data_IF_792208682531
#
_entry.id   IF_792208682531
#
_cell.length_a   1.000
_cell.length_b   1.000
_cell.length_c   1.000
_cell.angle_alpha   90.00
_cell.angle_beta   90.00
_cell.angle_gamma   90.00
#
_symmetry.space_group_name_H-M   'P 1'
#
loop_
_entity.id
_entity.type
_entity.pdbx_description
1 polymer ?
#
# COMPACT_ATOMS: atom_id res chain seq x y z
N UNK A 1 4.51 -13.30 -24.10
CA UNK A 1 3.47 -12.66 -23.64
C UNK A 1 2.59 -12.65 -22.80
N UNK A 2 2.86 -13.50 -21.93
CA UNK A 2 2.33 -14.31 -21.05
C UNK A 2 1.85 -14.08 -19.38
N UNK A 3 2.71 -13.29 -18.70
CA UNK A 3 2.80 -13.15 -17.36
C UNK A 3 2.44 -11.82 -16.62
N UNK A 4 1.47 -11.06 -17.51
CA UNK A 4 1.09 -9.93 -17.22
C UNK A 4 2.12 -9.03 -15.96
N UNK A 5 3.88 -8.95 -16.53
CA UNK A 5 4.53 -8.02 -15.41
C UNK A 5 4.24 -6.36 -16.40
N UNK A 6 4.58 -5.71 -15.29
CA UNK A 6 4.80 -4.24 -16.02
C UNK A 6 6.08 -3.68 -16.99
N UNK A 7 6.02 -3.51 -17.90
CA UNK A 7 7.34 -3.52 -18.75
C UNK A 7 8.19 -2.45 -18.97
N UNK A 8 7.77 -1.08 -17.65
CA UNK A 8 8.37 -0.08 -17.37
C UNK A 8 9.19 -0.56 -16.20
N UNK A 9 9.90 0.49 -15.60
CA UNK A 9 10.87 0.36 -14.55
C UNK A 9 10.05 1.19 -13.70
N UNK A 10 9.75 0.87 -12.10
CA UNK A 10 9.54 1.65 -11.14
C UNK A 10 9.43 3.04 -10.97
N UNK A 11 9.27 3.69 -11.47
CA UNK A 11 9.36 5.57 -11.32
C UNK A 11 10.30 6.10 -10.16
N UNK A 12 11.34 6.78 -10.82
CA UNK A 12 12.73 7.23 -9.89
C UNK A 12 12.11 7.67 -8.76
N UNK A 13 11.69 8.51 -8.31
CA UNK A 13 10.38 8.90 -7.31
C UNK A 13 9.83 8.08 -5.95
N UNK A 14 9.74 6.92 -6.66
CA UNK A 14 9.25 5.73 -6.04
C UNK A 14 10.50 5.08 -5.36
N UNK A 15 11.61 4.90 -5.97
CA UNK A 15 12.94 4.07 -5.75
C UNK A 15 13.60 4.90 -4.49
N UNK A 16 13.44 6.32 -4.81
CA UNK A 16 14.12 6.75 -4.11
C UNK A 16 13.81 7.15 -2.57
N UNK A 17 12.26 7.21 -2.81
CA UNK A 17 11.84 6.92 -1.29
C UNK A 17 11.48 5.67 -0.87
N UNK A 18 12.25 4.58 -0.93
CA UNK A 18 12.22 3.15 -0.68
C UNK A 18 13.78 3.50 -0.36
N UNK A 19 14.33 4.05 -0.97
CA UNK A 19 16.23 3.91 0.12
C UNK A 19 16.29 4.89 0.95
N UNK A 20 15.51 6.17 0.99
CA UNK A 20 15.09 7.04 2.08
C UNK A 20 14.66 6.44 3.16
N UNK A 21 13.61 5.68 3.32
CA UNK A 21 12.70 5.15 4.23
C UNK A 21 13.75 3.80 4.92
N UNK A 22 14.44 2.93 3.80
CA UNK A 22 15.26 1.77 4.35
C UNK A 22 16.64 2.28 4.89
N UNK A 23 16.76 3.90 5.14
CA UNK A 23 18.36 3.77 5.84
C UNK A 23 17.60 3.94 7.10
N UNK A 24 16.81 4.96 7.39
CA UNK A 24 16.12 4.97 8.78
C UNK A 24 15.49 3.56 9.62
N UNK A 25 16.57 3.18 10.66
CA UNK A 25 16.47 2.65 11.32
C UNK A 25 15.03 2.09 12.45
N UNK A 26 14.68 3.15 12.33
CA UNK A 26 12.67 3.46 13.24
C UNK A 26 11.99 2.65 12.03
N UNK A 27 12.78 2.57 10.54
CA UNK A 27 11.40 1.57 9.71
C UNK A 27 11.77 0.01 10.10
N UNK A 28 12.72 -0.62 10.84
CA UNK A 28 13.36 -1.75 10.76
C UNK A 28 11.88 -2.44 11.71
N UNK A 29 11.05 -1.93 11.85
CA UNK A 29 10.64 -2.94 13.43
C UNK A 29 9.08 -3.35 12.21
N UNK A 30 8.30 -3.81 12.98
CA UNK A 30 7.18 -4.85 12.63
C UNK A 30 6.04 -3.52 12.41
N UNK A 31 5.61 -4.02 11.19
CA UNK A 31 4.49 -2.55 10.55
C UNK A 31 3.43 -2.99 11.71
N UNK A 32 2.74 -2.20 11.62
CA UNK A 32 1.17 -2.44 12.21
C UNK A 32 0.57 -3.46 11.15
N UNK A 33 -0.59 -4.31 11.89
CA UNK A 33 -1.51 -5.43 11.05
C UNK A 33 -2.06 -4.92 9.95
N UNK A 34 -3.02 -3.53 10.34
CA UNK A 34 -3.40 -2.69 9.74
C UNK A 34 -2.69 -2.06 8.18
N UNK A 35 -1.67 -1.95 8.29
CA UNK A 35 -0.74 -0.56 7.36
C UNK A 35 -0.80 0.67 8.29
N UNK A 36 0.24 0.90 8.07
CA UNK A 36 0.80 2.14 8.41
C UNK A 36 -0.83 3.51 8.64
N UNK A 37 -0.57 4.19 9.55
CA UNK A 37 -1.22 5.24 9.79
C UNK A 37 -1.37 6.63 8.73
N UNK A 38 -0.02 6.64 7.80
CA UNK A 38 0.02 7.04 6.68
C UNK A 38 -0.19 6.92 5.54
N UNK A 39 -0.04 5.43 5.19
CA UNK A 39 -0.43 4.70 3.90
C UNK A 39 -1.67 4.70 3.80
N UNK A 40 -2.32 4.12 4.92
CA UNK A 40 -3.91 4.33 5.10
C UNK A 40 -4.65 5.49 4.96
N UNK A 41 -4.25 6.90 5.17
CA UNK A 41 -4.81 7.98 5.33
C UNK A 41 -4.23 8.52 3.38
N UNK A 42 -3.46 7.90 2.87
CA UNK A 42 -2.86 7.59 1.78
C UNK A 42 -3.96 7.20 0.56
N UNK A 43 -4.13 6.28 1.04
CA UNK A 43 -5.20 5.33 0.17
C UNK A 43 -6.37 6.04 0.37
N UNK A 44 -7.00 6.38 1.47
CA UNK A 44 -8.21 7.04 1.86
C UNK A 44 -8.47 8.30 0.70
N UNK A 45 -7.46 9.00 1.19
CA UNK A 45 -7.11 10.20 0.25
C UNK A 45 -7.68 10.11 -1.32
N UNK A 46 -6.67 8.96 -1.69
CA UNK A 46 -6.46 8.60 -3.50
C UNK A 46 -8.08 8.37 -3.79
N UNK A 47 -9.19 7.59 -2.82
CA UNK A 47 -10.23 6.92 -3.21
C UNK A 47 -10.82 8.57 -3.44
N UNK A 48 -10.87 9.15 -2.64
CA UNK A 48 -11.51 10.04 -2.81
C UNK A 48 -11.48 10.87 -3.52
N UNK A 49 -10.11 11.25 -4.31
CA UNK A 49 -9.66 12.36 -5.15
C UNK A 49 -10.39 11.71 -6.63
N UNK A 50 -9.91 10.28 -6.46
CA UNK A 50 -9.47 9.65 -8.07
C UNK A 50 -11.19 9.04 -8.26
N UNK A 51 -12.15 8.63 -7.25
CA UNK A 51 -13.48 8.10 -7.64
C UNK A 51 -14.70 8.91 -6.74
N UNK A 52 -14.09 9.41 -6.11
CA UNK A 52 -15.09 10.45 -4.74
C UNK A 52 -15.38 9.63 -4.06
N UNK A 53 -15.20 8.67 -3.74
CA UNK A 53 -15.34 7.76 -2.26
C UNK A 53 -14.41 8.11 -0.93
N UNK A 54 -15.51 8.53 -0.43
CA UNK A 54 -15.05 8.66 1.18
C UNK A 54 -15.30 7.50 1.88
N UNK A 55 -13.53 6.98 2.24
CA UNK A 55 -13.41 5.93 3.44
C UNK A 55 -12.79 6.68 4.53
N UNK A 56 -13.33 6.26 5.94
CA UNK A 56 -12.41 6.21 7.07
C UNK A 56 -11.37 5.55 6.99
N UNK A 57 -10.01 5.64 7.40
CA UNK A 57 -8.83 5.35 7.16
C UNK A 57 -8.85 4.34 8.37
N UNK A 58 -9.47 4.46 9.17
CA UNK A 58 -9.01 3.56 10.54
C UNK A 58 -9.71 2.55 10.81
N UNK A 59 -11.01 2.57 10.04
CA UNK A 59 -11.76 1.12 10.04
C UNK A 59 -12.23 0.88 8.71
N UNK A 60 -11.73 1.82 7.32
CA UNK A 60 -12.53 0.92 6.25
C UNK A 60 -11.36 0.71 5.13
N UNK A 61 -9.91 0.70 5.67
CA UNK A 61 -8.39 0.35 4.93
C UNK A 61 -7.59 -0.52 5.67
N UNK A 62 -6.99 -1.15 5.19
CA UNK A 62 -6.44 -2.22 5.35
C UNK A 62 -5.17 -2.27 4.50
N UNK A 63 -3.59 -2.77 4.66
CA UNK A 63 -2.68 -2.98 3.88
C UNK A 63 -2.77 -4.10 3.83
N UNK A 64 -2.48 -4.84 2.47
CA UNK A 64 -2.20 -6.43 1.75
C UNK A 64 -0.07 -6.30 1.33
N UNK A 65 0.02 -7.53 1.85
CA UNK A 65 1.12 -8.05 0.86
C UNK A 65 0.58 -8.35 -0.54
N UNK A 66 0.31 -7.02 -1.58
CA UNK A 66 -0.01 -7.28 -2.80
C UNK A 66 -1.80 -8.11 -2.50
N UNK A 67 -2.61 -7.91 -3.74
CA UNK A 67 -3.57 -7.77 -4.29
C UNK A 67 -4.52 -9.31 -4.13
N UNK A 68 -2.90 -10.88 -4.40
CA UNK A 68 -3.32 -12.20 -4.45
C UNK A 68 -3.44 -12.25 -2.72
N UNK A 69 -2.78 -11.75 -1.90
CA UNK A 69 -2.93 -12.27 -0.36
C UNK A 69 -4.39 -11.56 0.24
N UNK A 70 -4.44 -10.25 -0.01
CA UNK A 70 -5.51 -9.90 0.12
C UNK A 70 -6.67 -10.48 -0.22
N UNK A 71 -7.36 -10.86 -1.53
CA UNK A 71 -7.99 -11.76 -2.00
C UNK A 71 -8.20 -13.16 -1.21
N UNK A 72 -6.84 -13.63 -0.84
CA UNK A 72 -7.05 -15.07 -0.23
C UNK A 72 -7.78 -14.70 1.10
N UNK A 73 -6.98 -13.70 2.48
CA UNK A 73 -7.45 -13.46 3.02
C UNK A 73 -9.24 -13.10 3.84
N UNK A 74 -9.90 -12.02 2.44
CA UNK A 74 -10.99 -11.73 2.02
C UNK A 74 -12.19 -12.84 2.34
N UNK A 75 -11.34 -13.88 1.23
CA UNK A 75 -12.27 -15.42 1.18
C UNK A 75 -12.38 -16.23 1.83
N UNK A 76 -11.48 -15.80 2.91
CA UNK A 76 -11.79 -16.74 4.29
C UNK A 76 -12.21 -16.02 5.62
N UNK A 77 -12.49 -14.44 5.31
CA UNK A 77 -13.10 -13.78 6.38
C UNK A 77 -14.65 -13.59 6.80
#
# INVERSE_FOLDING_TARGET
LGMGNPDLPTPQSVVDKLCEAVQDPRTHRYSSSKGIPGLRKAQAAYYARRFNVKLNPDTQVVATLGSKEGFANMAQA
#
